data_IF_600574041582
#
_entry.id   IF_600574041582
#
_cell.length_a   1.000
_cell.length_b   1.000
_cell.length_c   1.000
_cell.angle_alpha   90.00
_cell.angle_beta   90.00
_cell.angle_gamma   90.00
#
_symmetry.space_group_name_H-M   'P 1'
#
loop_
_entity.id
_entity.type
_entity.pdbx_description
1 polymer ?
#
# COMPACT_ATOMS: atom_id res chain seq x y z
N UNK A 1 -13.07 32.93 -17.31
CA UNK A 1 -12.84 33.39 -15.98
C UNK A 1 -13.36 32.29 -14.68
N UNK A 2 -11.69 31.44 -14.80
CA UNK A 2 -11.92 30.63 -13.83
C UNK A 2 -10.68 29.50 -13.72
N UNK A 3 -10.12 29.71 -13.38
CA UNK A 3 -8.38 29.38 -13.29
C UNK A 3 -8.60 28.48 -11.50
N UNK A 4 -8.96 27.50 -12.01
CA UNK A 4 -8.86 26.31 -11.16
C UNK A 4 -6.62 26.21 -11.32
N UNK A 5 -6.00 26.60 -10.77
CA UNK A 5 -4.41 26.32 -10.44
C UNK A 5 -4.57 25.20 -9.23
N UNK A 6 -4.12 24.49 -9.95
CA UNK A 6 -3.73 22.76 -9.18
C UNK A 6 -3.28 23.21 -8.40
N UNK A 7 -3.21 23.13 -6.92
CA UNK A 7 -2.21 22.85 -5.76
C UNK A 7 -0.84 21.63 -6.55
N UNK A 8 0.23 22.45 -6.57
CA UNK A 8 1.68 21.27 -7.39
C UNK A 8 1.73 21.53 -5.92
N UNK A 9 1.46 20.01 -5.52
CA UNK A 9 1.83 19.59 -4.18
C UNK A 9 2.21 18.22 -4.48
N UNK A 10 3.20 17.42 -4.30
CA UNK A 10 4.96 17.54 -4.10
C UNK A 10 5.69 16.96 -4.93
N UNK A 11 6.89 17.22 -5.57
CA UNK A 11 7.88 18.13 -4.71
C UNK A 11 9.21 16.56 -4.23
N UNK A 12 9.64 15.98 -4.74
CA UNK A 12 10.84 14.75 -4.26
C UNK A 12 11.30 15.69 -3.05
N UNK A 13 10.79 16.01 -1.99
CA UNK A 13 10.52 16.73 -0.60
C UNK A 13 11.77 15.52 0.28
N UNK A 14 12.97 15.02 0.13
CA UNK A 14 13.61 14.63 0.49
C UNK A 14 13.26 15.14 2.46
N UNK A 15 12.07 14.78 2.69
CA UNK A 15 11.06 15.32 4.19
C UNK A 15 12.89 15.52 4.76
N UNK A 16 12.52 16.59 5.70
CA UNK A 16 13.68 17.38 6.96
C UNK A 16 13.38 16.24 7.58
N UNK A 17 14.72 15.69 8.24
CA UNK A 17 14.71 14.47 9.21
C UNK A 17 13.69 14.57 10.64
N UNK A 18 12.92 13.57 10.63
CA UNK A 18 12.27 13.93 11.87
C UNK A 18 12.71 14.30 12.97
N UNK A 19 12.41 15.37 13.75
CA UNK A 19 13.55 15.64 14.69
C UNK A 19 13.37 15.09 16.04
N UNK A 20 14.05 15.60 16.79
CA UNK A 20 14.34 14.37 18.06
C UNK A 20 13.18 14.22 18.86
N UNK A 21 13.17 13.38 19.61
CA UNK A 21 12.10 13.52 20.81
C UNK A 21 12.68 12.72 22.00
N UNK A 22 11.73 13.05 23.38
CA UNK A 22 11.91 12.85 24.47
C UNK A 22 11.98 11.18 24.68
N UNK A 23 13.27 10.85 24.79
CA UNK A 23 13.67 9.08 25.19
C UNK A 23 13.86 8.87 23.95
N UNK A 24 14.11 9.54 22.86
CA UNK A 24 14.91 8.43 21.27
C UNK A 24 16.06 8.07 21.45
N UNK A 25 16.49 9.22 22.17
CA UNK A 25 18.28 8.50 22.74
C UNK A 25 17.86 7.40 23.68
N UNK A 26 17.37 6.87 24.46
CA UNK A 26 17.40 5.59 25.47
C UNK A 26 17.05 4.43 24.50
N UNK A 27 15.79 4.51 23.43
CA UNK A 27 15.29 3.44 23.06
C UNK A 27 16.59 3.19 21.20
N UNK A 28 17.13 4.30 21.19
CA UNK A 28 18.26 4.08 19.74
C UNK A 28 19.62 3.33 20.74
N UNK A 29 19.83 3.43 21.97
CA UNK A 29 20.84 2.85 22.59
C UNK A 29 20.70 1.13 22.85
N UNK A 30 19.26 1.29 22.84
CA UNK A 30 18.48 -0.11 23.05
C UNK A 30 18.68 -0.69 21.88
N UNK A 31 18.25 -0.24 20.88
CA UNK A 31 18.00 -0.75 19.58
C UNK A 31 19.21 -1.04 18.83
N UNK A 32 20.44 -0.13 19.25
CA UNK A 32 21.72 -0.55 18.98
C UNK A 32 22.31 -1.86 19.39
N UNK A 33 21.83 -2.62 20.49
CA UNK A 33 22.18 -3.57 20.92
C UNK A 33 21.49 -4.59 20.30
N UNK A 34 20.17 -4.44 19.38
CA UNK A 34 19.44 -5.44 18.41
C UNK A 34 20.00 -5.51 17.19
N UNK A 35 21.09 -4.93 17.13
CA UNK A 35 22.00 -4.42 16.25
C UNK A 35 21.45 -4.80 14.35
N UNK A 36 19.94 -5.08 14.49
CA UNK A 36 19.22 -5.11 13.09
C UNK A 36 18.07 -5.50 13.72
N UNK A 37 17.09 -4.83 12.45
CA UNK A 37 15.38 -5.48 12.08
C UNK A 37 15.05 -5.82 11.09
N UNK A 38 14.11 -6.85 10.76
CA UNK A 38 13.52 -7.11 9.89
C UNK A 38 12.24 -6.85 9.31
N UNK A 39 11.91 -5.38 7.82
CA UNK A 39 10.57 -5.56 8.13
C UNK A 39 9.97 -6.10 6.82
N UNK A 40 8.56 -6.35 7.29
CA UNK A 40 7.68 -7.15 6.29
C UNK A 40 6.85 -6.05 5.74
N UNK A 41 7.45 -5.91 4.13
CA UNK A 41 6.97 -4.38 3.65
C UNK A 41 5.87 -5.25 2.57
N UNK A 42 4.38 -4.57 2.25
CA UNK A 42 3.84 -4.50 1.37
C UNK A 42 3.36 -3.25 0.82
N UNK A 43 3.29 -2.06 1.13
CA UNK A 43 2.85 -1.08 1.46
C UNK A 43 3.81 -0.18 0.27
N UNK A 44 5.09 -0.52 -0.57
CA UNK A 44 5.95 0.28 -0.87
C UNK A 44 6.31 -0.91 -2.06
N UNK A 45 6.81 -0.63 -2.80
CA UNK A 45 8.01 -1.26 -4.15
C UNK A 45 9.20 -1.45 -3.63
N UNK A 46 10.14 -1.68 -3.79
CA UNK A 46 11.35 -2.05 -3.40
C UNK A 46 12.43 -0.72 -3.31
N UNK A 47 12.04 -0.21 -4.25
CA UNK A 47 12.88 1.26 -4.33
C UNK A 47 12.19 2.02 -2.83
N UNK A 48 11.23 2.17 -2.83
CA UNK A 48 11.41 3.03 -2.08
C UNK A 48 11.39 2.18 -0.32
N UNK A 49 11.15 1.16 -0.20
CA UNK A 49 11.10 0.38 0.78
C UNK A 49 13.12 0.54 1.14
N UNK A 50 14.17 0.27 0.32
CA UNK A 50 15.43 0.20 0.01
C UNK A 50 15.49 1.96 0.62
N UNK A 51 14.94 2.83 0.28
CA UNK A 51 15.26 4.27 0.14
C UNK A 51 14.53 4.70 2.18
N UNK A 52 13.37 4.13 2.27
CA UNK A 52 12.87 4.15 3.72
C UNK A 52 13.87 3.47 4.83
N UNK A 53 13.94 2.02 4.60
CA UNK A 53 15.39 1.53 5.43
C UNK A 53 16.64 2.32 5.17
N UNK A 54 17.09 2.78 4.48
CA UNK A 54 18.53 3.76 3.85
C UNK A 54 18.21 5.47 4.97
N UNK A 55 17.28 6.10 4.71
CA UNK A 55 17.09 6.66 5.14
C UNK A 55 16.96 6.73 6.93
N UNK A 56 15.98 5.17 7.44
CA UNK A 56 16.54 4.78 8.93
C UNK A 56 17.68 4.55 9.40
N UNK A 57 18.79 4.06 8.66
CA UNK A 57 20.08 3.78 8.96
C UNK A 57 20.96 4.73 9.12
N UNK A 58 20.59 6.35 8.25
CA UNK A 58 21.00 7.67 8.41
C UNK A 58 20.55 8.10 9.76
N UNK A 59 19.77 7.83 10.07
CA UNK A 59 18.50 8.60 11.71
C UNK A 59 19.70 7.84 12.34
N UNK A 60 19.82 6.61 12.47
CA UNK A 60 20.45 5.50 13.47
C UNK A 60 21.25 4.80 12.99
N UNK A 61 22.31 5.04 13.07
CA UNK A 61 23.51 4.51 12.77
C UNK A 61 24.17 3.49 13.62
N UNK A 62 23.90 2.41 13.17
CA UNK A 62 24.90 1.13 13.66
C UNK A 62 23.19 0.12 14.29
N UNK A 63 21.78 0.08 13.39
CA UNK A 63 21.09 -0.45 13.40
C UNK A 63 20.65 -0.90 11.84
N UNK A 64 20.96 -2.02 11.49
CA UNK A 64 20.81 -2.07 10.50
C UNK A 64 19.32 -2.18 9.93
N UNK A 65 18.65 -1.64 8.81
CA UNK A 65 17.21 -2.27 8.08
C UNK A 65 17.13 -3.25 7.40
N UNK A 66 16.80 -4.26 7.64
CA UNK A 66 16.63 -5.12 6.89
C UNK A 66 14.89 -5.27 6.53
N UNK A 67 14.70 -5.34 5.20
CA UNK A 67 13.07 -5.45 4.49
C UNK A 67 12.87 -6.85 3.50
N UNK A 68 11.77 -7.58 3.93
CA UNK A 68 11.08 -8.26 2.64
C UNK A 68 10.38 -7.65 2.02
N UNK A 69 10.41 -6.86 0.95
CA UNK A 69 9.44 -6.45 -0.22
C UNK A 69 8.39 -8.10 -0.53
N UNK A 70 7.08 -8.14 -0.53
CA UNK A 70 6.57 -8.73 -1.36
C UNK A 70 4.85 -8.19 -0.99
N UNK A 71 3.90 -9.41 -1.90
CA UNK A 71 2.28 -8.70 -1.86
C UNK A 71 2.00 -8.97 -0.80
N UNK A 72 1.06 -8.36 -0.53
CA UNK A 72 0.62 -8.14 1.38
C UNK A 72 -0.01 -9.73 1.77
N UNK A 73 -0.90 -10.71 1.08
CA UNK A 73 -1.33 -11.68 0.61
C UNK A 73 -0.22 -12.71 1.31
N UNK A 74 0.72 -12.56 0.38
CA UNK A 74 2.20 -13.61 0.35
C UNK A 74 3.19 -13.18 1.45
N UNK A 75 3.29 -11.88 1.98
CA UNK A 75 3.84 -11.20 3.40
C UNK A 75 2.76 -11.93 4.59
N UNK A 76 1.48 -11.92 4.57
CA UNK A 76 0.78 -12.44 6.04
C UNK A 76 1.19 -14.05 5.71
N UNK A 77 0.83 -14.52 4.43
CA UNK A 77 1.09 -16.24 4.98
C UNK A 77 2.60 -16.57 5.32
N UNK A 78 3.62 -15.93 5.11
CA UNK A 78 4.92 -16.36 5.87
C UNK A 78 4.83 -16.11 7.33
N UNK A 79 3.93 -14.60 7.30
CA UNK A 79 4.37 -14.18 8.80
C UNK A 79 3.63 -15.05 9.68
N UNK A 80 2.09 -15.58 9.03
CA UNK A 80 1.39 -16.68 9.82
C UNK A 80 2.49 -18.32 9.23
N UNK A 81 3.10 -18.53 8.84
CA UNK A 81 3.72 -19.74 9.33
C UNK A 81 5.15 -19.57 9.86
N UNK A 82 5.96 -18.49 9.98
CA UNK A 82 6.76 -18.27 11.35
C UNK A 82 5.99 -18.32 12.61
N UNK A 83 4.99 -17.32 12.75
CA UNK A 83 4.11 -17.55 14.11
C UNK A 83 3.96 -18.31 14.41
N UNK A 84 3.46 -19.55 13.82
CA UNK A 84 2.78 -21.05 14.03
C UNK A 84 3.71 -21.98 14.04
N UNK A 85 4.98 -21.62 13.76
CA UNK A 85 6.12 -22.48 13.89
C UNK A 85 7.28 -22.19 15.36
N UNK A 86 6.43 -20.55 15.79
CA UNK A 86 7.43 -20.16 16.91
C UNK A 86 8.75 -19.49 16.66
N UNK A 87 9.09 -18.87 15.19
CA UNK A 87 9.93 -18.74 14.70
C UNK A 87 9.71 -16.86 14.88
N UNK A 88 10.97 -16.17 14.98
CA UNK A 88 10.77 -14.99 15.52
C UNK A 88 11.75 -14.44 14.19
N UNK A 89 11.10 -13.89 13.04
CA UNK A 89 11.99 -13.59 11.78
C UNK A 89 11.52 -11.83 11.78
N UNK A 90 10.29 -11.21 11.64
CA UNK A 90 10.10 -10.35 11.41
C UNK A 90 10.28 -9.66 12.40
N UNK A 91 10.16 -7.99 12.75
CA UNK A 91 10.27 -7.15 13.82
C UNK A 91 8.45 -6.17 13.93
N UNK A 92 8.97 -6.27 12.16
CA UNK A 92 7.48 -4.97 12.11
C UNK A 92 6.96 -5.63 10.57
N UNK A 93 5.45 -5.79 10.65
CA UNK A 93 4.47 -6.11 8.82
C UNK A 93 3.75 -4.77 8.91
N UNK A 94 3.92 -4.16 7.65
CA UNK A 94 3.13 -3.44 7.22
C UNK A 94 2.53 -3.95 5.63
N UNK A 95 1.37 -4.57 6.16
CA UNK A 95 0.65 -4.93 4.84
C UNK A 95 -0.65 -3.67 4.57
N UNK A 96 -1.14 -4.07 3.20
CA UNK A 96 -1.61 -3.45 2.53
C UNK A 96 -3.08 -3.83 2.52
N UNK A 97 -3.55 -5.01 3.40
CA UNK A 97 -4.76 -5.39 3.64
C UNK A 97 -4.91 -5.48 5.51
N UNK A 98 -6.18 -4.43 5.55
CA UNK A 98 -6.51 -4.24 6.83
C UNK A 98 -7.08 -5.64 7.69
N UNK A 99 -7.62 -6.31 6.90
CA UNK A 99 -8.25 -7.57 7.49
C UNK A 99 -7.18 -8.75 8.17
N UNK A 100 -5.89 -8.24 8.04
CA UNK A 100 -4.76 -9.29 8.14
C UNK A 100 -4.53 -9.11 10.09
N UNK A 101 -4.47 -7.34 10.41
CA UNK A 101 -4.30 -7.11 11.38
C UNK A 101 -5.60 -7.59 12.57
N UNK A 102 -7.02 -7.39 12.07
CA UNK A 102 -7.45 -7.79 13.04
C UNK A 102 -7.45 -9.51 13.08
N UNK A 103 -7.13 -10.31 12.16
CA UNK A 103 -7.06 -11.98 12.68
C UNK A 103 -5.23 -12.01 13.40
N UNK A 104 -4.16 -11.11 13.02
CA UNK A 104 -3.17 -11.17 13.87
C UNK A 104 -3.36 -10.66 15.36
N UNK A 105 -4.11 -9.66 15.61
CA UNK A 105 -4.70 -9.45 16.77
C UNK A 105 -5.21 -10.55 17.84
N UNK A 106 -6.28 -11.06 17.08
CA UNK A 106 -7.18 -11.91 17.64
C UNK A 106 -6.35 -13.31 17.90
N UNK A 107 -5.13 -12.90 16.99
CA UNK A 107 -4.06 -14.42 17.23
C UNK A 107 -3.06 -14.19 18.37
N UNK A 108 -2.90 -12.76 18.96
CA UNK A 108 -1.84 -12.51 19.75
C UNK A 108 -0.74 -12.27 19.14
N UNK A 109 -0.37 -11.94 18.26
CA UNK A 109 0.80 -11.95 17.80
C UNK A 109 0.86 -10.16 17.12
N UNK A 110 0.53 -9.21 17.48
CA UNK A 110 0.90 -7.80 17.76
C UNK A 110 1.32 -7.43 19.18
N UNK A 111 2.49 -6.63 19.25
CA UNK A 111 2.26 -5.86 20.77
C UNK A 111 2.12 -4.45 20.62
N UNK A 112 1.28 -3.95 21.72
CA UNK A 112 1.17 -2.23 21.71
C UNK A 112 2.07 -1.66 21.40
N UNK A 113 1.52 -0.52 21.08
CA UNK A 113 3.10 0.19 20.69
C UNK A 113 2.16 1.66 20.19
N UNK A 114 2.12 2.56 20.85
CA UNK A 114 1.60 4.01 20.45
C UNK A 114 2.74 5.09 19.74
N UNK A 115 2.92 5.11 18.30
CA UNK A 115 3.57 5.89 17.87
C UNK A 115 3.57 7.52 18.42
N UNK A 116 4.70 8.39 18.75
CA UNK A 116 4.00 9.98 19.43
C UNK A 116 3.91 10.48 18.21
N UNK A 117 4.22 10.65 17.52
CA UNK A 117 3.47 11.34 16.06
C UNK A 117 1.81 10.66 15.59
N UNK A 118 1.78 9.89 16.48
CA UNK A 118 -0.10 9.39 15.91
C UNK A 118 -1.15 10.48 16.77
N UNK A 119 -0.41 11.39 17.54
CA UNK A 119 -1.68 12.73 17.68
C UNK A 119 -1.69 13.85 16.26
N UNK A 120 -0.19 13.83 15.62
CA UNK A 120 -0.31 14.45 14.41
C UNK A 120 -0.78 13.73 13.20
N UNK A 121 -1.43 12.95 13.57
CA UNK A 121 -2.52 11.88 12.29
C UNK A 121 -3.10 12.76 12.12
N UNK A 122 -3.98 12.68 10.22
CA UNK A 122 -4.86 13.80 9.95
C UNK A 122 -6.23 12.79 10.19
N UNK A 123 -6.85 13.60 11.04
CA UNK A 123 -8.41 13.25 11.73
C UNK A 123 -9.23 12.02 11.03
N UNK A 124 -9.25 12.39 9.71
CA UNK A 124 -9.96 11.13 8.91
C UNK A 124 -8.93 9.87 8.90
N UNK A 125 -7.71 9.66 9.23
CA UNK A 125 -7.13 8.28 9.13
C UNK A 125 -7.33 7.73 10.92
N UNK A 126 -7.50 8.36 11.60
CA UNK A 126 -7.83 8.20 13.12
C UNK A 126 -8.13 7.20 13.55
N UNK A 127 -9.79 6.90 12.69
CA UNK A 127 -10.33 5.63 12.91
C UNK A 127 -10.02 4.82 12.66
N UNK A 128 -8.85 4.35 11.72
CA UNK A 128 -8.43 3.26 11.36
C UNK A 128 -7.02 2.55 12.05
N UNK A 129 -6.81 3.50 13.13
CA UNK A 129 -6.20 2.79 14.31
C UNK A 129 -6.65 2.10 15.02
N UNK A 130 -6.06 0.83 15.98
CA UNK A 130 -6.30 0.16 17.10
C UNK A 130 -6.62 0.94 18.53
N UNK A 131 -7.52 0.63 18.82
CA UNK A 131 -7.76 1.48 20.27
C UNK A 131 -6.82 0.67 21.56
N UNK A 132 -6.54 -0.47 21.33
CA UNK A 132 -5.28 -0.89 21.86
C UNK A 132 -3.86 -0.69 21.09
N UNK A 133 -3.61 -0.03 20.75
CA UNK A 133 -2.54 0.29 19.86
C UNK A 133 -1.80 -0.57 19.24
N UNK A 134 -2.42 -2.00 19.11
CA UNK A 134 -1.79 -3.05 18.26
C UNK A 134 -1.67 -2.53 16.61
N UNK A 135 -1.76 -1.69 15.71
CA UNK A 135 -1.68 -1.31 14.99
C UNK A 135 -2.07 -0.16 14.56
N UNK A 136 -1.61 0.78 13.49
CA UNK A 136 -2.04 1.84 13.75
C UNK A 136 -1.42 2.23 11.93
N UNK A 137 -2.37 3.30 11.09
CA UNK A 137 -2.70 3.98 9.94
C UNK A 137 -1.27 4.15 9.63
N UNK A 138 -0.20 3.97 8.69
CA UNK A 138 0.94 4.66 8.62
C UNK A 138 0.96 5.00 6.67
N UNK A 139 -0.16 3.99 5.64
CA UNK A 139 0.18 4.06 4.49
C UNK A 139 -1.49 4.67 4.15
N UNK A 140 -1.50 5.31 2.90
CA UNK A 140 -3.23 5.09 2.20
C UNK A 140 -2.67 5.63 1.02
N UNK A 141 -3.78 4.98 -0.23
CA UNK A 141 -3.72 4.88 -1.30
C UNK A 141 -5.11 4.82 -1.89
N UNK A 142 -5.51 5.37 -3.44
CA UNK A 142 -6.19 5.04 -3.70
C UNK A 142 -6.18 3.79 -4.85
N UNK A 143 -7.27 3.30 -4.83
CA UNK A 143 -7.48 2.39 -6.22
C UNK A 143 -8.78 3.03 -6.90
N UNK A 144 -8.39 3.61 -8.28
CA UNK A 144 -8.89 4.46 -9.01
C UNK A 144 -9.03 3.72 -10.77
N UNK A 145 -9.75 4.33 -11.41
CA UNK A 145 -9.88 3.72 -13.01
C UNK A 145 -8.45 4.71 -13.61
N UNK A 146 -7.76 3.61 -13.97
CA UNK A 146 -6.32 4.46 -14.93
C UNK A 146 -6.36 3.52 -16.03
N UNK A 147 -6.01 4.67 -17.07
CA UNK A 147 -5.79 4.55 -18.35
C UNK A 147 -4.47 5.20 -19.32
N UNK A 148 -4.64 4.72 -20.02
CA UNK A 148 -3.37 5.09 -21.09
C UNK A 148 -3.97 5.64 -22.21
N UNK A 149 -3.44 7.17 -21.87
CA UNK A 149 -3.85 8.32 -22.52
C UNK A 149 -3.38 8.79 -24.10
N UNK A 150 -2.44 7.88 -24.71
CA UNK A 150 -2.19 7.94 -25.88
C UNK A 150 -2.63 7.28 -27.18
N UNK A 151 -3.54 6.25 -26.42
CA UNK A 151 -4.65 5.08 -26.98
C UNK A 151 -5.78 5.47 -26.61
N UNK A 152 -6.25 6.06 -25.50
CA UNK A 152 -7.45 6.11 -24.75
C UNK A 152 -8.01 7.79 -24.71
N UNK A 153 -8.72 8.83 -25.48
CA UNK A 153 -8.67 10.03 -24.93
C UNK A 153 -9.63 10.00 -23.99
N UNK A 154 -9.31 11.53 -23.07
CA UNK A 154 -10.05 11.24 -21.47
C UNK A 154 -11.14 11.45 -22.01
N UNK A 155 -12.20 11.80 -22.67
CA UNK A 155 -13.59 11.67 -23.52
C UNK A 155 -14.04 10.32 -23.34
N UNK A 156 -13.21 9.52 -23.92
CA UNK A 156 -13.70 7.80 -23.83
C UNK A 156 -13.35 6.88 -23.19
N UNK A 157 -12.22 7.78 -21.85
CA UNK A 157 -11.91 6.83 -20.57
C UNK A 157 -13.48 6.26 -19.55
N UNK A 158 -12.97 4.92 -18.88
CA UNK A 158 -13.66 4.93 -17.96
C UNK A 158 -13.98 6.01 -16.96
N UNK A 159 -15.72 5.80 -16.44
CA UNK A 159 -16.28 6.93 -15.69
C UNK A 159 -16.65 6.32 -14.34
N UNK A 160 -17.41 5.14 -14.55
CA UNK A 160 -17.19 4.18 -13.40
C UNK A 160 -16.90 2.65 -13.66
N UNK A 161 -16.86 2.35 -12.41
CA UNK A 161 -16.31 0.53 -12.36
C UNK A 161 -16.73 -0.26 -13.31
N UNK A 162 -18.47 -0.14 -13.39
CA UNK A 162 -18.80 -0.69 -14.60
C UNK A 162 -18.20 -0.38 -15.86
N UNK A 163 -17.88 0.49 -16.59
CA UNK A 163 -17.24 0.81 -18.04
C UNK A 163 -15.84 0.11 -18.19
N UNK A 164 -15.50 -0.73 -17.12
CA UNK A 164 -14.56 -1.97 -17.09
C UNK A 164 -14.79 -2.72 -17.85
N UNK A 165 -16.14 -3.14 -17.30
CA UNK A 165 -17.17 -4.30 -18.11
C UNK A 165 -17.88 -4.78 -19.55
N UNK A 166 -17.41 -2.88 -20.36
CA UNK A 166 -17.80 -2.59 -21.52
C UNK A 166 -17.30 -3.58 -22.39
N UNK A 167 -17.96 -4.36 -23.48
CA UNK A 167 -17.10 -4.94 -24.24
C UNK A 167 -15.87 -4.41 -25.59
N UNK A 168 -15.86 -2.89 -25.49
CA UNK A 168 -14.99 -2.35 -26.57
C UNK A 168 -13.71 -2.68 -25.75
N UNK A 169 -13.05 -3.08 -24.80
CA UNK A 169 -12.29 -3.09 -23.26
C UNK A 169 -12.11 -4.98 -23.75
N UNK A 170 -12.50 -5.04 -24.74
CA UNK A 170 -12.14 -6.66 -24.63
C UNK A 170 -11.20 -6.81 -25.25
N UNK A 171 -9.89 -7.74 -24.01
CA UNK A 171 -8.92 -7.96 -24.24
C UNK A 171 -7.62 -6.42 -24.51
N UNK A 172 -8.07 -5.59 -23.72
CA UNK A 172 -7.93 -4.43 -23.39
C UNK A 172 -8.22 -3.97 -21.95
N UNK A 173 -8.31 -4.79 -21.05
CA UNK A 173 -8.36 -4.06 -19.17
C UNK A 173 -7.44 -4.81 -18.93
N UNK A 174 -7.02 -4.19 -17.18
CA UNK A 174 -5.84 -4.84 -16.67
C UNK A 174 -6.47 -5.04 -15.48
N UNK A 175 -6.09 -5.63 -14.64
CA UNK A 175 -6.21 -5.59 -12.99
C UNK A 175 -5.76 -6.60 -12.43
N UNK A 176 -5.69 -6.68 -10.78
CA UNK A 176 -4.45 -7.27 -10.36
C UNK A 176 -5.15 -8.38 -9.94
N UNK A 177 -4.67 -9.46 -8.62
CA UNK A 177 -4.81 -10.79 -7.87
C UNK A 177 -5.31 -10.13 -7.06
N UNK A 178 -6.70 -10.86 -5.90
CA UNK A 178 -7.05 -10.88 -4.83
C UNK A 178 -6.19 -11.50 -3.72
N UNK A 179 -5.62 -12.86 -4.37
CA UNK A 179 -5.05 -13.91 -3.68
C UNK A 179 -3.61 -13.49 -3.63
N UNK A 180 -3.15 -12.24 -3.84
CA UNK A 180 -1.67 -11.68 -4.10
C UNK A 180 -2.12 -10.59 -3.56
N UNK A 181 -2.77 -9.35 -4.23
CA UNK A 181 -2.71 -7.91 -3.25
C UNK A 181 -3.65 -7.62 -2.87
N UNK A 182 -3.15 -7.00 -1.32
CA UNK A 182 -4.25 -6.49 -0.35
C UNK A 182 -5.03 -5.22 -1.16
N UNK A 183 -4.30 -4.54 -1.81
CA UNK A 183 -5.30 -3.44 -2.70
C UNK A 183 -6.08 -4.48 -3.59
N UNK A 184 -6.15 -5.17 -3.60
CA UNK A 184 -7.17 -5.33 -5.12
C UNK A 184 -7.67 -7.07 -4.23
N UNK A 185 -7.75 -7.42 -3.43
CA UNK A 185 -8.69 -8.09 -2.23
C UNK A 185 -9.43 -6.82 -1.42
N UNK A 186 -9.42 -5.70 -1.22
CA UNK A 186 -10.16 -4.72 -0.80
C UNK A 186 -11.08 -4.22 -1.75
N UNK A 187 -10.38 -3.94 -3.20
CA UNK A 187 -11.23 -3.17 -4.39
C UNK A 187 -12.17 -4.62 -4.42
N UNK A 188 -11.94 -5.74 -4.63
CA UNK A 188 -13.03 -6.49 -4.71
C UNK A 188 -14.38 -7.14 -3.93
N UNK A 189 -13.79 -6.70 -3.12
CA UNK A 189 -14.53 -6.74 -1.68
C UNK A 189 -15.85 -5.27 -1.57
N UNK A 190 -14.85 -4.46 -2.34
CA UNK A 190 -16.02 -3.24 -2.46
C UNK A 190 -16.52 -2.88 -3.56
N UNK A 191 -16.15 -3.74 -5.03
CA UNK A 191 -16.84 -4.03 -5.90
C UNK A 191 -17.95 -5.02 -5.69
N UNK A 192 -17.99 -5.86 -4.91
CA UNK A 192 -18.98 -6.86 -4.67
C UNK A 192 -19.96 -5.84 -3.36
N UNK A 193 -19.47 -5.48 -2.90
CA UNK A 193 -20.61 -4.63 -2.26
C UNK A 193 -21.53 -3.64 -2.80
N UNK A 194 -20.94 -3.17 -4.16
CA UNK A 194 -21.73 -2.08 -5.03
C UNK A 194 -22.69 -3.11 -5.95
N UNK A 195 -21.88 -3.99 -6.67
CA UNK A 195 -22.50 -4.74 -7.63
C UNK A 195 -23.12 -5.76 -7.41
N UNK A 196 -22.59 -6.77 -6.74
CA UNK A 196 -22.58 -8.14 -6.37
C UNK A 196 -21.76 -8.58 -7.60
N UNK A 197 -21.26 -9.99 -6.93
CA UNK A 197 -20.64 -10.74 -7.77
C UNK A 197 -21.07 -11.12 -9.62
N UNK A 198 -22.22 -10.42 -9.71
CA UNK A 198 -22.42 -10.17 -11.17
C UNK A 198 -21.51 -9.17 -12.08
N UNK A 199 -20.76 -8.35 -11.31
CA UNK A 199 -19.96 -6.94 -12.03
C UNK A 199 -18.60 -8.10 -11.95
N UNK A 200 -18.12 -8.95 -11.65
CA UNK A 200 -16.81 -10.10 -12.22
C UNK A 200 -17.12 -10.59 -13.35
N UNK A 201 -18.61 -11.60 -13.22
CA UNK A 201 -18.90 -11.95 -14.37
C UNK A 201 -18.76 -11.40 -15.77
N UNK A 202 -19.23 -10.09 -15.96
CA UNK A 202 -19.53 -9.30 -16.57
C UNK A 202 -17.88 -8.63 -16.83
N UNK A 203 -17.15 -8.13 -16.00
CA UNK A 203 -15.93 -8.13 -16.41
C UNK A 203 -14.79 -9.35 -16.99
N UNK A 204 -15.44 -10.63 -16.81
CA UNK A 204 -14.66 -11.89 -17.10
C UNK A 204 -14.94 -11.95 -18.90
N UNK A 205 -15.90 -11.18 -19.64
CA UNK A 205 -15.90 -11.83 -20.67
C UNK A 205 -14.99 -10.61 -20.87
N UNK A 206 -14.84 -9.74 -20.96
CA UNK A 206 -13.46 -8.42 -21.30
C UNK A 206 -12.44 -9.62 -21.41
N UNK A 207 -12.07 -10.56 -21.10
CA UNK A 207 -10.56 -11.39 -20.85
C UNK A 207 -9.64 -10.67 -20.07
N UNK A 208 -9.39 -9.77 -18.81
CA UNK A 208 -9.11 -8.69 -18.14
C UNK A 208 -7.53 -9.72 -18.60
N UNK A 209 -6.43 -8.96 -18.05
CA UNK A 209 -5.23 -9.47 -17.84
C UNK A 209 -5.02 -9.67 -16.24
N UNK A 210 -4.35 -10.22 -15.54
CA UNK A 210 -4.53 -10.48 -14.12
C UNK A 210 -3.12 -10.60 -13.76
N UNK A 211 -2.37 -9.37 -13.48
CA UNK A 211 -1.25 -9.48 -12.43
C UNK A 211 -1.77 -9.76 -11.33
N UNK A 212 0.12 -10.17 -10.63
CA UNK A 212 -0.07 -10.72 -9.45
C UNK A 212 -0.41 -9.64 -8.10
N UNK A 213 0.26 -8.02 -8.78
CA UNK A 213 0.07 -7.04 -7.97
C UNK A 213 -0.77 -6.21 -8.40
N UNK A 214 -1.82 -5.35 -7.76
CA UNK A 214 -2.40 -4.14 -8.27
C UNK A 214 -1.16 -2.51 -8.73
N UNK A 215 -0.02 -2.98 -9.01
CA UNK A 215 1.17 -2.42 -9.71
C UNK A 215 1.65 -2.83 -11.01
N UNK A 216 1.34 -4.64 -11.16
CA UNK A 216 1.28 -4.62 -12.22
C UNK A 216 0.53 -4.35 -13.78
N UNK A 217 -0.84 -3.39 -13.13
CA UNK A 217 -1.30 -2.82 -14.00
C UNK A 217 -0.84 -1.32 -14.92
N UNK A 218 -0.13 -0.85 -13.51
CA UNK A 218 0.67 0.46 -14.66
C UNK A 218 2.02 -0.36 -15.39
N UNK A 219 2.37 -1.05 -14.96
CA UNK A 219 3.31 -2.05 -15.79
C UNK A 219 2.70 -2.13 -17.68
N UNK A 220 1.48 -2.96 -17.30
CA UNK A 220 0.85 -3.26 -18.55
C UNK A 220 0.21 -2.02 -19.50
N UNK A 221 -0.56 -0.91 -18.74
CA UNK A 221 -0.32 0.20 -19.20
C UNK A 221 0.91 0.96 -19.95
N UNK A 222 1.53 0.69 -19.24
CA UNK A 222 3.20 2.14 -19.80
C UNK A 222 3.08 0.68 -21.03
N UNK A 223 3.44 -0.49 -20.65
CA UNK A 223 3.76 -1.61 -22.39
C UNK A 223 2.37 -1.52 -23.34
N UNK A 224 1.43 -0.42 -22.89
CA UNK A 224 -0.23 -0.89 -23.73
C UNK A 224 -0.04 -2.53 -24.15
N UNK A 225 -0.41 -3.37 -23.20
CA UNK A 225 -0.57 -4.61 -23.29
C UNK A 225 -1.84 -4.83 -22.60
N UNK A 226 -2.66 -3.27 -21.65
CA UNK A 226 -3.68 -3.35 -21.24
C UNK A 226 -3.69 -1.10 -21.64
N UNK A 227 -4.56 -0.49 -21.94
CA UNK A 227 -5.60 0.45 -21.88
C UNK A 227 -5.60 1.07 -21.35
N UNK A 228 -6.86 0.35 -20.34
CA UNK A 228 -7.75 0.84 -19.29
C UNK A 228 -7.65 -0.24 -18.18
N UNK A 229 -7.46 0.21 -16.55
CA UNK A 229 -7.25 -0.99 -15.74
C UNK A 229 -8.16 0.07 -14.54
N UNK A 230 -8.23 -1.26 -13.36
CA UNK A 230 -8.34 -0.75 -12.06
C UNK A 230 -6.75 -0.65 -10.90
N UNK A 231 -6.53 0.59 -10.59
CA UNK A 231 -5.28 0.73 -10.48
C UNK A 231 -4.61 1.48 -9.65
N UNK A 232 -3.55 1.44 -9.20
CA UNK A 232 -2.90 2.53 -8.17
C UNK A 232 -3.07 3.90 -8.35
N UNK A 233 -3.11 4.37 -7.77
CA UNK A 233 -3.40 6.38 -8.18
C UNK A 233 -1.60 6.65 -8.03
N UNK A 234 -1.09 6.56 -6.97
CA UNK A 234 0.31 6.90 -6.96
C UNK A 234 1.21 6.40 -7.77
N UNK A 235 1.12 5.12 -7.89
CA UNK A 235 2.36 4.76 -9.02
C UNK A 235 1.70 5.16 -10.40
N UNK A 236 0.92 5.49 -10.85
CA UNK A 236 -0.02 5.72 -12.07
C UNK A 236 0.30 7.06 -12.27
N UNK A 237 0.15 8.13 -11.33
CA UNK A 237 0.80 9.74 -11.81
C UNK A 237 2.09 9.58 -11.34
N UNK A 238 3.24 8.71 -10.45
CA UNK A 238 4.90 9.20 -10.61
C UNK A 238 4.79 8.29 -12.22
N UNK A 239 4.12 7.33 -12.85
CA UNK A 239 4.80 6.72 -14.07
C UNK A 239 4.18 8.28 -15.10
N UNK A 240 3.43 8.63 -14.97
CA UNK A 240 3.08 10.14 -15.31
C UNK A 240 3.92 11.30 -15.61
N UNK A 241 4.34 11.55 -13.94
CA UNK A 241 5.09 12.61 -13.79
C UNK A 241 7.09 12.33 -14.85
N UNK A 242 6.88 10.91 -14.47
CA UNK A 242 8.09 10.03 -15.35
C UNK A 242 7.73 10.58 -17.39
N UNK A 243 6.81 11.31 -17.77
CA UNK A 243 6.82 11.13 -18.53
C UNK A 243 5.75 10.12 -19.36
N UNK A 244 5.37 8.80 -19.09
CA UNK A 244 4.63 8.20 -19.48
C UNK A 244 3.20 8.50 -19.68
N UNK A 245 2.44 8.07 -20.35
CA UNK A 245 1.39 8.72 -21.14
C UNK A 245 0.26 8.03 -20.25
N UNK A 246 0.24 7.69 -19.01
CA UNK A 246 -0.83 7.58 -18.06
C UNK A 246 -1.57 8.96 -17.59
N UNK A 247 -3.13 8.29 -17.25
CA UNK A 247 -3.79 9.33 -16.60
C UNK A 247 -4.48 8.08 -15.37
N UNK A 248 -5.19 8.78 -14.52
CA UNK A 248 -6.07 8.01 -13.72
C UNK A 248 -7.60 8.92 -13.78
N UNK A 249 -8.79 8.02 -13.85
CA UNK A 249 -9.93 8.95 -13.40
C UNK A 249 -10.67 8.50 -12.48
N UNK A 250 -11.63 9.71 -11.64
CA UNK A 250 -12.25 9.26 -10.50
C UNK A 250 -13.57 8.99 -11.22
N UNK A 251 -13.72 7.57 -10.61
CA UNK A 251 -15.16 6.50 -10.17
C UNK A 251 -16.04 7.79 -9.95
N UNK A 252 -17.30 8.06 -11.10
CA UNK A 252 -18.41 8.81 -10.58
C UNK A 252 -19.17 7.89 -9.08
N UNK A 253 -19.08 6.80 -9.24
CA UNK A 253 -19.50 5.47 -8.13
C UNK A 253 -18.88 5.64 -7.00
N UNK A 254 -17.65 6.72 -6.76
CA UNK A 254 -16.89 6.43 -5.30
C UNK A 254 -15.72 5.54 -5.80
N UNK A 255 -14.19 6.69 -5.68
CA UNK A 255 -12.92 6.02 -5.31
C UNK A 255 -12.84 4.79 -4.38
N UNK A 256 -11.95 3.66 -4.17
CA UNK A 256 -11.24 3.42 -2.97
C UNK A 256 -10.57 3.78 -2.55
N UNK A 257 -10.72 4.04 -1.03
CA UNK A 257 -9.35 4.41 -0.42
C UNK A 257 -9.20 2.35 0.56
N UNK A 258 -7.91 2.70 -0.20
CA UNK A 258 -7.15 1.75 0.81
C UNK A 258 -6.34 2.18 1.98
N UNK A 259 -6.66 1.67 3.48
CA UNK A 259 -5.63 2.39 4.31
C UNK A 259 -5.29 1.33 4.65
N UNK A 260 -3.71 1.51 4.78
CA UNK A 260 -3.02 0.41 5.04
C UNK A 260 -2.13 0.50 6.83
N UNK A 261 -2.30 -0.42 7.58
CA UNK A 261 -1.83 -0.41 8.84
C UNK A 261 0.14 -1.05 8.39
N UNK A 262 0.71 -0.50 9.91
CA UNK A 262 1.81 -1.16 10.56
C UNK A 262 1.37 -1.45 11.77
N UNK A 263 2.28 -3.00 12.15
CA UNK A 263 2.09 -3.43 13.60
C UNK A 263 3.58 -3.99 14.03
N UNK A 264 4.00 -3.81 15.52
CA UNK A 264 4.87 -4.46 15.72
C UNK A 264 4.76 -5.79 16.12
N UNK A 265 5.57 -7.10 15.92
CA UNK A 265 5.23 -8.58 16.51
C UNK A 265 5.49 -8.13 17.62
N UNK A 266 4.06 -8.97 18.40
CA UNK A 266 4.85 -9.45 20.03
C UNK A 266 6.24 -10.54 19.66
N UNK A 267 6.92 -11.54 19.19
CA UNK A 267 7.86 -11.74 19.60
C UNK A 267 8.78 -11.39 18.36
N UNK A 268 8.70 -9.90 18.35
CA UNK A 268 10.14 -8.95 17.40
C UNK A 268 11.48 -9.41 17.94
N UNK A 269 12.10 -9.85 17.31
CA UNK A 269 13.61 -9.96 17.55
C UNK A 269 14.72 -8.56 17.88
N UNK A 270 13.89 -7.62 17.33
CA UNK A 270 14.63 -6.51 17.60
C UNK A 270 13.44 -5.10 17.85
N UNK A 271 12.98 -4.98 19.23
CA UNK A 271 11.52 -4.38 19.28
C UNK A 271 11.76 -3.33 19.78
N UNK A 272 12.84 -2.44 20.10
CA UNK A 272 13.42 -1.00 20.00
C UNK A 272 13.83 -0.35 18.76
N UNK A 273 14.25 -1.59 18.11
CA UNK A 273 14.44 -0.67 16.54
C UNK A 273 13.45 -0.65 15.85
N UNK A 274 12.05 -1.33 15.88
CA UNK A 274 10.94 -1.98 15.82
C UNK A 274 10.40 -0.68 15.87
N UNK A 275 9.86 0.04 17.05
CA UNK A 275 9.78 1.10 17.59
C UNK A 275 10.76 2.36 16.85
N UNK A 276 11.72 2.43 16.37
CA UNK A 276 11.73 3.61 15.88
C UNK A 276 11.41 3.46 14.08
N UNK A 277 11.03 2.77 13.73
CA UNK A 277 10.79 2.01 12.31
C UNK A 277 9.54 3.09 12.14
#
# INVERSE_FOLDING_TARGET
MNSWRSPSVLGTGAGAPAAAFDGEQPLYEAAKKEKELTWYTAHYDSETAAALCGGFEKKYPGVKCNYIRTTAQVAYQRLAQDQKAGIAQASVISSTDASHYGRMKKDGWLQPYRPRNLAELVDAFKPYNDPDDLFVATAAGLVLLTYNTSVVPAGEAPRKWTDLAEPRWKGKVSIGHPGFSGYVGTWVVQMRKLYGWEYFKKLELNKPRIGRSINDTVTMLNAKESVVAAGPSATTLESRAKGNPLAVAYPEDGAVLMVSPSGILKNAPAPNAAKLL
#
